data_IF_490893795834
#
_entry.id   IF_490893795834
#
_cell.length_a   1.000
_cell.length_b   1.000
_cell.length_c   1.000
_cell.angle_alpha   90.00
_cell.angle_beta   90.00
_cell.angle_gamma   90.00
#
_symmetry.space_group_name_H-M   'P 1'
#
loop_
_entity.id
_entity.type
_entity.pdbx_description
1 polymer ?
#
# COMPACT_ATOMS: atom_id res chain seq x y z
N UNK A 1 19.24 25.34 9.92
CA UNK A 1 19.19 25.30 8.08
C UNK A 1 18.14 24.59 7.78
N UNK A 2 16.99 25.41 7.24
CA UNK A 2 16.52 24.24 6.88
C UNK A 2 16.35 23.46 5.64
N UNK A 3 15.54 22.45 5.76
CA UNK A 3 16.00 20.88 5.20
C UNK A 3 14.99 21.31 3.91
N UNK A 4 16.00 21.45 3.01
CA UNK A 4 16.17 21.86 1.75
C UNK A 4 15.76 20.78 0.39
N UNK A 5 15.56 19.75 0.77
CA UNK A 5 15.18 18.60 0.29
C UNK A 5 14.31 17.53 0.90
N UNK A 6 13.89 16.41 0.02
CA UNK A 6 12.80 15.40 0.77
C UNK A 6 13.05 14.87 1.31
N UNK A 7 12.53 15.10 3.05
CA UNK A 7 12.42 14.11 4.25
C UNK A 7 12.22 12.53 3.92
N UNK A 8 12.96 12.14 2.89
CA UNK A 8 12.85 10.50 2.86
C UNK A 8 12.33 9.55 3.98
N UNK A 9 13.08 9.90 5.19
CA UNK A 9 12.66 9.30 6.39
C UNK A 9 11.41 9.61 7.12
N UNK A 10 10.39 10.63 6.76
CA UNK A 10 9.71 11.31 7.02
C UNK A 10 8.74 10.40 6.07
N UNK A 11 8.55 10.40 4.64
CA UNK A 11 8.13 9.69 3.78
C UNK A 11 8.14 8.52 3.83
N UNK A 12 9.20 7.31 4.20
CA UNK A 12 9.20 5.87 4.75
C UNK A 12 8.07 5.85 5.77
N UNK A 13 8.13 6.84 6.97
CA UNK A 13 7.27 6.47 8.04
C UNK A 13 5.58 6.82 7.57
N UNK A 14 5.29 7.33 6.73
CA UNK A 14 4.15 7.64 5.95
C UNK A 14 3.80 6.01 5.08
N UNK A 15 4.87 5.55 4.52
CA UNK A 15 4.65 4.37 3.43
C UNK A 15 4.52 3.51 4.61
N UNK A 16 5.35 2.92 5.34
CA UNK A 16 4.90 2.03 6.04
C UNK A 16 3.95 2.00 7.10
N UNK A 17 3.24 3.38 7.80
CA UNK A 17 1.75 3.19 8.24
C UNK A 17 0.68 2.68 7.15
N UNK A 18 0.42 3.49 6.06
CA UNK A 18 0.08 3.11 4.78
C UNK A 18 0.25 1.35 4.57
N UNK A 19 0.96 0.82 4.81
CA UNK A 19 1.87 -0.51 4.45
C UNK A 19 1.07 -1.71 5.35
N UNK A 20 0.61 -0.70 6.39
CA UNK A 20 0.68 -1.85 7.67
C UNK A 20 -1.45 -1.72 8.00
N UNK A 21 -1.67 -0.66 7.30
CA UNK A 21 -3.05 -0.40 6.85
C UNK A 21 -3.47 -1.39 5.69
N UNK A 22 -3.14 -1.84 4.36
CA UNK A 22 -2.95 -2.80 3.78
C UNK A 22 -2.78 -3.99 4.15
N UNK A 23 -1.85 -3.91 5.14
CA UNK A 23 -1.75 -5.59 5.81
C UNK A 23 -2.76 -6.50 6.61
N UNK A 24 -3.57 -5.05 7.47
CA UNK A 24 -4.63 -5.11 8.18
C UNK A 24 -5.91 -5.35 7.28
N UNK A 25 -5.85 -4.67 6.56
CA UNK A 25 -7.06 -5.04 5.08
C UNK A 25 -6.79 -6.14 4.41
N UNK A 26 -5.89 -6.71 3.84
CA UNK A 26 -5.51 -8.18 3.33
C UNK A 26 -5.94 -9.24 4.31
N UNK A 27 -5.57 -8.76 5.81
CA UNK A 27 -6.14 -10.06 7.11
C UNK A 27 -7.68 -9.92 6.93
N UNK A 28 -8.44 -9.08 6.98
CA UNK A 28 -9.35 -9.34 6.72
C UNK A 28 -10.20 -10.18 5.75
N UNK A 29 -10.50 -11.21 6.23
CA UNK A 29 -10.71 -12.47 5.00
C UNK A 29 -12.26 -12.83 5.50
N UNK A 30 -13.45 -12.40 4.71
CA UNK A 30 -14.47 -13.00 4.87
C UNK A 30 -15.08 -14.29 4.60
N UNK A 31 -14.02 -15.06 4.12
CA UNK A 31 -14.30 -16.51 4.24
C UNK A 31 -14.70 -17.06 5.46
N UNK A 32 -14.79 -16.49 6.68
CA UNK A 32 -15.68 -17.05 7.90
C UNK A 32 -16.61 -17.04 7.57
N UNK A 33 -17.61 -16.44 6.79
CA UNK A 33 -18.82 -16.16 6.34
C UNK A 33 -19.44 -17.10 5.47
N UNK A 34 -18.86 -18.20 5.49
CA UNK A 34 -19.19 -19.19 4.71
C UNK A 34 -20.59 -20.06 5.15
N UNK A 35 -21.59 -20.52 4.53
CA UNK A 35 -22.63 -21.57 4.70
C UNK A 35 -22.61 -22.55 4.44
N UNK A 36 -22.16 -23.65 5.49
CA UNK A 36 -22.52 -24.81 4.95
C UNK A 36 -23.11 -25.18 3.77
N UNK A 37 -22.44 -25.77 2.66
CA UNK A 37 -23.24 -25.97 1.44
C UNK A 37 -24.97 -26.02 1.33
N UNK A 38 -25.05 -25.41 0.73
CA UNK A 38 -26.65 -25.65 0.78
C UNK A 38 -27.49 -25.28 -1.10
N UNK A 39 -28.10 -25.27 -1.30
CA UNK A 39 -28.60 -25.07 -3.02
C UNK A 39 -29.90 -24.40 -3.00
N UNK A 40 -30.18 -23.79 -1.90
CA UNK A 40 -31.47 -23.02 -1.42
C UNK A 40 -30.51 -21.86 -2.41
N UNK A 41 -31.14 -21.16 -3.22
CA UNK A 41 -30.67 -19.62 -4.41
C UNK A 41 -30.27 -18.59 -3.37
N UNK A 42 -31.28 -17.95 -2.38
CA UNK A 42 -30.60 -17.12 -1.65
C UNK A 42 -29.43 -17.05 -1.04
N UNK A 43 -28.66 -18.53 -0.41
CA UNK A 43 -27.18 -18.84 0.25
C UNK A 43 -26.43 -18.96 -0.84
N UNK A 44 -26.57 -19.39 -2.33
CA UNK A 44 -25.79 -19.66 -3.23
C UNK A 44 -25.39 -18.38 -3.78
N UNK A 45 -26.77 -17.74 -3.81
CA UNK A 45 -26.30 -15.98 -4.42
C UNK A 45 -25.23 -15.16 -3.29
N UNK A 46 -25.75 -15.79 -2.44
CA UNK A 46 -24.82 -14.66 -1.08
C UNK A 46 -23.01 -15.29 -1.10
N UNK A 47 -23.28 -16.67 -1.23
CA UNK A 47 -21.69 -17.35 -1.47
C UNK A 47 -21.10 -16.74 -2.62
N UNK A 48 -21.55 -16.51 -3.56
CA UNK A 48 -20.96 -15.96 -5.25
C UNK A 48 -20.45 -14.65 -4.79
N UNK A 49 -21.71 -13.77 -3.92
CA UNK A 49 -21.41 -12.25 -3.90
C UNK A 49 -19.98 -12.59 -2.76
N UNK A 50 -19.73 -13.02 -1.47
CA UNK A 50 -18.58 -13.31 -0.71
C UNK A 50 -17.33 -13.70 -1.60
N UNK A 51 -16.98 -14.46 -2.83
CA UNK A 51 -16.52 -15.17 -3.66
C UNK A 51 -16.14 -14.00 -4.23
N UNK A 52 -16.85 -13.00 -5.20
CA UNK A 52 -16.37 -12.38 -5.71
C UNK A 52 -16.02 -11.04 -5.35
N UNK A 53 -15.99 -10.19 -4.02
CA UNK A 53 -15.98 -9.39 -3.03
C UNK A 53 -14.25 -9.66 -2.79
N UNK A 54 -13.87 -11.05 -2.02
CA UNK A 54 -12.29 -11.47 -2.02
C UNK A 54 -11.54 -11.40 -2.79
N UNK A 55 -12.24 -11.80 -4.14
CA UNK A 55 -11.27 -11.47 -5.34
C UNK A 55 -11.13 -10.26 -5.78
N UNK A 56 -12.35 -9.18 -5.83
CA UNK A 56 -12.22 -7.77 -5.77
C UNK A 56 -11.45 -7.05 -4.92
N UNK A 57 -11.54 -7.44 -3.50
CA UNK A 57 -9.98 -7.40 -2.38
C UNK A 57 -8.92 -7.83 -2.27
N UNK A 58 -8.68 -8.80 -2.97
CA UNK A 58 -7.05 -8.95 -3.50
C UNK A 58 -6.70 -8.49 -4.94
N UNK A 59 -7.50 -8.30 -6.03
CA UNK A 59 -6.83 -7.50 -6.81
C UNK A 59 -6.51 -5.93 -6.29
N UNK A 60 -7.73 -5.30 -5.71
CA UNK A 60 -6.98 -4.02 -4.50
C UNK A 60 -6.07 -3.75 -3.75
N UNK A 61 -5.68 -4.85 -3.14
CA UNK A 61 -4.50 -5.00 -2.65
C UNK A 61 -3.68 -4.97 -3.06
N UNK A 62 -3.34 -5.99 -4.34
CA UNK A 62 -1.97 -5.65 -4.73
C UNK A 62 -1.69 -4.46 -5.66
N UNK A 63 -3.33 -3.93 -6.24
CA UNK A 63 -2.46 -3.17 -6.60
C UNK A 63 -1.87 -1.58 -5.36
N UNK A 64 -2.51 -1.94 -4.50
CA UNK A 64 -2.05 -0.83 -3.58
C UNK A 64 -0.71 -1.82 -2.77
N UNK A 65 -0.16 -2.26 -3.14
CA UNK A 65 1.43 -2.38 -2.66
C UNK A 65 2.33 -2.28 -3.63
N UNK A 66 1.60 -2.49 -4.90
CA UNK A 66 2.79 -2.43 -6.52
C UNK A 66 2.73 -0.67 -6.21
N UNK A 67 1.54 0.17 -5.68
CA UNK A 67 1.27 1.83 -5.69
C UNK A 67 2.39 2.26 -4.39
N UNK A 68 2.13 1.54 -3.37
CA UNK A 68 3.43 2.05 -2.49
C UNK A 68 5.20 1.33 -2.51
N UNK A 69 5.21 0.56 -3.26
CA UNK A 69 6.80 0.26 -4.10
C UNK A 69 7.17 1.63 -4.59
N UNK A 70 6.48 1.83 -5.87
CA UNK A 70 6.29 2.45 -7.12
C UNK A 70 7.21 3.99 -6.23
N UNK A 71 5.93 4.64 -4.87
CA UNK A 71 6.14 5.80 -4.01
C UNK A 71 7.24 5.46 -3.09
N UNK A 72 7.69 4.66 -2.51
CA UNK A 72 9.13 4.00 -1.88
C UNK A 72 10.11 4.97 -2.89
N UNK A 73 10.25 4.10 -4.17
CA UNK A 73 11.38 4.16 -5.56
C UNK A 73 10.75 5.75 -5.72
N UNK A 74 10.50 6.24 -6.00
CA UNK A 74 9.94 7.69 -6.35
C UNK A 74 10.75 8.81 -5.29
N UNK A 75 10.72 8.21 -4.16
CA UNK A 75 11.06 9.18 -2.62
C UNK A 75 12.39 8.79 -2.43
N UNK A 76 12.93 7.89 -2.56
CA UNK A 76 14.18 7.36 -2.82
C UNK A 76 15.37 8.71 -3.86
N UNK A 77 14.67 8.32 -5.06
CA UNK A 77 15.31 8.79 -6.07
C UNK A 77 14.82 10.47 -6.11
N UNK A 78 13.92 11.14 -5.95
CA UNK A 78 13.92 12.44 -5.36
C UNK A 78 14.64 12.77 -4.06
N UNK A 79 15.18 12.19 -2.97
CA UNK A 79 16.16 12.39 -2.12
C UNK A 79 17.68 12.08 -2.65
N UNK A 80 17.97 11.28 -3.72
CA UNK A 80 19.12 11.23 -4.43
C UNK A 80 19.32 12.36 -4.76
N UNK A 81 18.14 13.07 -5.79
CA UNK A 81 18.51 13.86 -6.68
C UNK A 81 18.33 15.40 -5.73
N UNK A 82 18.12 15.68 -4.39
CA UNK A 82 17.90 16.28 -4.11
C UNK A 82 19.20 16.78 -3.31
N UNK A 83 19.82 15.74 -3.12
CA UNK A 83 21.42 15.58 -2.54
C UNK A 83 22.49 15.86 -3.56
N UNK A 84 22.34 15.20 -4.94
CA UNK A 84 23.29 15.48 -6.26
C UNK A 84 23.04 17.34 -6.18
N UNK A 85 22.26 17.85 -6.34
CA UNK A 85 21.90 19.32 -6.90
C UNK A 85 22.25 20.17 -4.94
N UNK A 86 22.10 19.84 -3.94
CA UNK A 86 22.92 20.63 -2.84
C UNK A 86 24.55 20.29 -3.35
N UNK A 87 24.98 19.17 -3.43
CA UNK A 87 26.47 18.84 -3.59
C UNK A 87 26.87 19.50 -4.79
N UNK A 88 26.29 19.54 -5.47
CA UNK A 88 26.66 20.36 -6.90
C UNK A 88 26.48 22.11 -6.73
N UNK A 89 25.53 22.67 -5.74
CA UNK A 89 25.61 23.65 -5.42
C UNK A 89 26.61 23.79 -4.09
N UNK A 90 27.48 23.50 -3.87
CA UNK A 90 28.58 23.36 -2.34
C UNK A 90 27.90 23.26 -1.38
N UNK A 91 26.95 22.74 -0.57
CA UNK A 91 26.25 22.84 0.23
C UNK A 91 25.86 21.03 0.68
N UNK A 92 26.67 21.03 1.67
CA UNK A 92 26.83 20.01 2.59
C UNK A 92 25.64 19.70 3.32
N UNK A 93 24.88 18.43 2.88
CA UNK A 93 23.56 17.52 3.21
C UNK A 93 23.89 16.86 4.51
N UNK A 94 23.36 17.28 5.53
CA UNK A 94 23.53 16.13 7.12
C UNK A 94 22.49 14.95 6.88
#
# INVERSE_FOLDING_TARGET
MVKTGTDYAAWQSLLGSTRSLCDGLEALNIDDLQFSSTDLKPFTGFIAAIAHFNNSKRSYMRYLFDDLDNMDTVGLNKAKDDRRQAEARGYKMQ
#
